data_IF_225924312297
#
_entry.id   IF_225924312297
#
_cell.length_a   1.000
_cell.length_b   1.000
_cell.length_c   1.000
_cell.angle_alpha   90.00
_cell.angle_beta   90.00
_cell.angle_gamma   90.00
#
_symmetry.space_group_name_H-M   'P 1'
#
loop_
_entity.id
_entity.type
_entity.pdbx_description
1 polymer ?
#
# COMPACT_ATOMS: atom_id res chain seq x y z
N UNK A 1 -10.90 -11.35 -24.98
CA UNK A 1 -9.10 -11.41 -24.91
C UNK A 1 -9.25 -11.46 -23.76
N UNK A 2 -8.98 -12.40 -22.68
CA UNK A 2 -8.91 -12.96 -21.47
C UNK A 2 -8.15 -12.85 -20.50
N UNK A 3 -7.69 -11.55 -19.96
CA UNK A 3 -6.70 -11.37 -19.37
C UNK A 3 -6.90 -12.24 -17.85
N UNK A 4 -7.01 -13.67 -18.21
CA UNK A 4 -6.34 -14.55 -17.17
C UNK A 4 -5.01 -13.84 -16.27
N UNK A 5 -4.49 -12.66 -15.87
CA UNK A 5 -3.30 -12.38 -15.37
C UNK A 5 -3.13 -13.63 -14.03
N UNK A 6 -2.37 -14.67 -14.28
CA UNK A 6 -2.42 -15.42 -13.55
C UNK A 6 -2.06 -14.99 -12.21
N UNK A 7 -2.72 -15.00 -11.31
CA UNK A 7 -2.36 -14.06 -10.25
C UNK A 7 -0.99 -14.62 -9.40
N UNK A 8 -0.57 -13.45 -8.66
CA UNK A 8 1.08 -14.20 -7.86
C UNK A 8 0.09 -15.15 -6.56
N UNK A 9 0.97 -15.54 -6.05
CA UNK A 9 0.87 -16.33 -4.90
C UNK A 9 0.12 -15.01 -3.34
N UNK A 10 0.70 -14.47 -3.95
CA UNK A 10 0.44 -12.86 -2.78
C UNK A 10 -0.76 -12.28 -3.58
N UNK A 11 -0.80 -12.05 -4.56
CA UNK A 11 -2.30 -11.80 -4.70
C UNK A 11 -3.87 -12.62 -3.84
N UNK A 12 -3.29 -14.11 -4.00
CA UNK A 12 -4.16 -15.35 -3.13
C UNK A 12 -4.10 -14.94 -1.75
N UNK A 13 -2.92 -14.47 -1.86
CA UNK A 13 -2.86 -14.54 -0.05
C UNK A 13 -3.34 -13.45 0.72
N UNK A 14 -3.15 -12.07 -0.34
CA UNK A 14 -4.00 -10.60 0.06
C UNK A 14 -5.40 -10.84 -0.22
N UNK A 15 -5.74 -11.55 -0.80
CA UNK A 15 -7.38 -11.74 -0.81
C UNK A 15 -8.04 -12.64 0.42
N UNK A 16 -7.15 -13.27 0.75
CA UNK A 16 -7.69 -14.22 1.95
C UNK A 16 -7.59 -13.29 3.16
N UNK A 17 -6.56 -12.32 3.28
CA UNK A 17 -6.33 -11.69 4.76
C UNK A 17 -7.30 -10.70 4.47
N UNK A 18 -7.97 -9.98 3.06
CA UNK A 18 -8.82 -8.96 2.62
C UNK A 18 -10.37 -9.50 3.24
N UNK A 19 -10.65 -11.10 2.41
CA UNK A 19 -12.01 -11.88 3.38
C UNK A 19 -11.62 -11.89 4.62
N UNK A 20 -11.05 -12.57 5.28
CA UNK A 20 -10.97 -12.53 6.79
C UNK A 20 -11.01 -10.98 7.26
N UNK A 21 -10.83 -10.32 6.97
CA UNK A 21 -11.01 -8.75 7.56
C UNK A 21 -12.39 -8.49 7.66
N UNK A 22 -12.57 -8.76 6.59
CA UNK A 22 -14.28 -8.83 5.81
C UNK A 22 -15.55 -9.19 6.92
N UNK A 23 -14.80 -10.20 7.60
CA UNK A 23 -15.92 -11.87 7.97
C UNK A 23 -16.22 -10.98 8.90
N UNK A 24 -15.61 -10.20 9.74
CA UNK A 24 -15.83 -9.93 11.26
C UNK A 24 -16.21 -8.01 11.37
N UNK A 25 -16.87 -7.63 10.13
CA UNK A 25 -16.63 -6.28 9.85
C UNK A 25 -18.01 -5.98 9.31
N UNK A 26 -18.17 -4.35 9.14
CA UNK A 26 -19.52 -4.19 9.09
C UNK A 26 -19.80 -4.46 7.38
N UNK A 27 -19.29 -5.07 6.70
CA UNK A 27 -19.19 -5.94 5.11
C UNK A 27 -19.06 -7.12 5.09
N UNK A 28 -20.18 -7.86 5.99
CA UNK A 28 -20.00 -9.04 6.26
C UNK A 28 -20.68 -9.93 5.04
N UNK A 29 -21.44 -9.43 4.34
CA UNK A 29 -22.13 -9.42 3.03
C UNK A 29 -21.02 -9.55 1.89
N UNK A 30 -20.30 -8.54 1.72
CA UNK A 30 -19.43 -8.45 0.74
C UNK A 30 -18.06 -9.77 0.67
N UNK A 31 -17.73 -10.14 2.59
CA UNK A 31 -16.79 -11.19 2.61
C UNK A 31 -17.88 -12.21 1.70
N UNK A 32 -19.15 -12.87 2.15
CA UNK A 32 -19.56 -14.43 2.00
C UNK A 32 -19.37 -14.09 0.47
N UNK A 33 -19.83 -12.88 -0.33
CA UNK A 33 -19.87 -13.29 -1.61
C UNK A 33 -18.13 -13.43 -2.51
N UNK A 34 -17.13 -12.53 -1.95
CA UNK A 34 -15.70 -12.55 -2.06
C UNK A 34 -15.69 -14.15 -1.97
N UNK A 35 -15.45 -14.36 -0.54
CA UNK A 35 -15.58 -15.86 -0.42
C UNK A 35 -16.29 -17.46 -1.55
N UNK A 36 -17.58 -17.12 -1.86
CA UNK A 36 -18.28 -17.47 -3.11
C UNK A 36 -17.12 -17.81 -4.52
N UNK A 37 -17.26 -16.33 -4.28
CA UNK A 37 -16.57 -15.76 -6.02
C UNK A 37 -14.97 -16.53 -6.21
N UNK A 38 -14.01 -16.62 -5.13
CA UNK A 38 -12.62 -17.05 -5.06
C UNK A 38 -12.98 -18.86 -4.78
N UNK A 39 -13.69 -19.35 -4.52
CA UNK A 39 -14.09 -20.95 -4.55
C UNK A 39 -14.42 -21.37 -6.08
N UNK A 40 -15.26 -20.48 -6.51
CA UNK A 40 -15.54 -20.79 -8.15
C UNK A 40 -14.76 -20.59 -9.04
N UNK A 41 -13.98 -19.24 -8.79
CA UNK A 41 -12.75 -19.42 -9.99
C UNK A 41 -11.56 -19.91 -9.67
N UNK A 42 -11.29 -20.93 -8.26
CA UNK A 42 -10.01 -21.63 -8.22
C UNK A 42 -9.20 -21.15 -7.57
N UNK A 43 -9.28 -19.92 -7.10
CA UNK A 43 -8.00 -19.01 -6.67
C UNK A 43 -7.29 -19.22 -5.91
N UNK A 44 -7.72 -20.32 -4.58
CA UNK A 44 -7.19 -20.78 -3.62
C UNK A 44 -6.31 -21.47 -3.88
N UNK A 45 -5.32 -21.33 -2.76
CA UNK A 45 -4.39 -22.85 -3.39
C UNK A 45 -4.66 -23.86 -2.87
N UNK A 46 -4.07 -24.97 -3.94
CA UNK A 46 -4.68 -26.42 -4.01
C UNK A 46 -3.84 -26.66 -2.63
N UNK A 47 -4.01 -27.89 -2.23
CA UNK A 47 -3.52 -29.05 -1.49
C UNK A 47 -2.72 -29.89 -1.91
N UNK A 48 -1.68 -30.52 -1.67
CA UNK A 48 -1.27 -31.52 -2.35
C UNK A 48 -0.91 -32.59 -1.38
N UNK A 49 -1.67 -33.78 -1.64
CA UNK A 49 -1.35 -35.41 -1.34
C UNK A 49 -0.18 -36.10 -0.91
N UNK A 50 -0.35 -37.10 0.07
CA UNK A 50 0.88 -37.55 -0.10
C UNK A 50 1.58 -38.54 -1.21
N UNK A 51 0.85 -38.46 -2.12
CA UNK A 51 0.65 -39.18 -3.53
C UNK A 51 1.56 -38.05 -4.87
N UNK A 52 1.27 -36.61 -3.92
CA UNK A 52 1.97 -35.41 -4.60
C UNK A 52 0.54 -35.01 -5.69
N UNK A 53 -0.90 -35.67 -5.95
CA UNK A 53 -1.50 -34.93 -6.56
C UNK A 53 -2.10 -33.98 -6.06
N UNK A 54 -2.54 -33.02 -6.98
CA UNK A 54 -3.51 -31.38 -6.33
C UNK A 54 -5.01 -31.73 -6.19
N UNK A 55 -5.07 -30.94 -5.20
CA UNK A 55 -7.17 -31.50 -5.30
C UNK A 55 -7.24 -29.64 -4.31
N UNK A 56 -9.00 -29.09 -4.81
CA UNK A 56 -8.78 -28.19 -4.40
C UNK A 56 -9.63 -28.03 -3.50
N UNK A 57 -9.14 -26.68 -2.65
CA UNK A 57 -9.04 -26.60 -1.15
C UNK A 57 -10.27 -25.76 -0.82
N UNK A 58 -11.00 -26.22 0.24
CA UNK A 58 -12.20 -25.01 0.58
C UNK A 58 -11.57 -23.40 1.42
N UNK A 59 -12.21 -22.85 1.95
CA UNK A 59 -11.76 -21.76 2.84
C UNK A 59 -11.39 -21.68 3.96
N UNK A 60 -12.60 -22.95 4.74
CA UNK A 60 -12.41 -23.37 5.57
C UNK A 60 -11.23 -24.02 5.96
N UNK A 61 -10.82 -24.76 5.12
CA UNK A 61 -9.89 -25.90 5.48
C UNK A 61 -8.76 -24.53 5.33
N UNK A 62 -8.51 -23.86 4.46
CA UNK A 62 -7.66 -22.71 4.51
C UNK A 62 -7.36 -21.98 6.27
N UNK A 63 -8.47 -21.70 6.34
CA UNK A 63 -8.58 -20.63 7.81
C UNK A 63 -8.22 -21.74 9.00
N UNK A 64 -8.59 -23.11 8.92
CA UNK A 64 -7.52 -24.34 10.08
C UNK A 64 -6.52 -24.20 9.64
N UNK A 65 -5.67 -24.37 8.59
CA UNK A 65 -4.29 -24.33 8.07
C UNK A 65 -3.82 -23.38 8.60
N UNK A 66 -4.35 -22.06 8.97
CA UNK A 66 -3.63 -20.73 9.29
C UNK A 66 -4.22 -19.89 10.07
N UNK A 67 -4.00 -20.71 11.69
CA UNK A 67 -5.24 -20.40 12.66
C UNK A 67 -4.49 -18.53 13.16
N UNK A 68 -3.05 -18.64 13.14
CA UNK A 68 -2.39 -17.00 13.64
C UNK A 68 -3.32 -16.70 12.97
N UNK A 69 -3.93 -16.64 11.79
CA UNK A 69 -4.38 -15.67 10.33
C UNK A 69 -5.33 -15.16 11.38
N UNK A 70 -5.57 -14.35 12.44
CA UNK A 70 -6.76 -13.37 12.77
C UNK A 70 -7.83 -12.65 11.53
N UNK A 71 -9.07 -12.09 12.00
CA UNK A 71 -9.51 -11.14 11.36
C UNK A 71 -8.79 -9.64 11.34
N UNK A 72 -8.24 -9.00 12.28
CA UNK A 72 -7.52 -8.12 11.99
C UNK A 72 -5.67 -8.41 12.19
N UNK A 73 -5.40 -9.36 11.19
CA UNK A 73 -3.94 -9.24 10.77
C UNK A 73 -3.45 -8.47 9.95
N UNK A 74 -4.97 -8.35 9.21
CA UNK A 74 -4.36 -7.20 8.21
C UNK A 74 -3.94 -6.07 8.48
N UNK A 75 -5.27 -5.57 9.61
CA UNK A 75 -4.63 -4.46 9.76
C UNK A 75 -3.79 -4.14 10.81
N UNK A 76 -3.27 -5.22 11.68
CA UNK A 76 -1.92 -5.27 12.63
C UNK A 76 -0.80 -5.06 11.22
N UNK A 77 -0.37 -5.87 10.48
CA UNK A 77 0.35 -5.44 9.24
C UNK A 77 0.59 -4.22 8.93
N UNK A 78 -0.48 -3.56 8.60
CA UNK A 78 -0.52 -2.15 8.11
C UNK A 78 0.15 -1.17 9.68
N UNK A 79 -0.51 -1.39 10.49
CA UNK A 79 -0.11 -0.47 11.82
C UNK A 79 1.92 -0.75 12.24
N UNK A 80 2.13 -1.91 11.55
CA UNK A 80 3.27 -2.29 12.13
C UNK A 80 4.60 -1.59 11.02
N UNK A 81 3.91 -1.47 9.25
CA UNK A 81 4.82 -1.06 8.56
C UNK A 81 5.33 0.39 8.97
N UNK A 82 4.50 1.21 9.46
CA UNK A 82 4.14 2.69 9.72
C UNK A 82 5.34 3.06 10.52
N UNK A 83 5.35 2.73 11.75
CA UNK A 83 6.74 2.71 12.43
C UNK A 83 8.20 2.47 11.50
N UNK A 84 7.95 1.36 11.15
CA UNK A 84 9.30 0.62 10.26
C UNK A 84 9.71 2.19 9.48
N UNK A 85 8.71 2.52 8.51
CA UNK A 85 8.88 3.15 7.29
C UNK A 85 9.46 4.43 8.01
N UNK A 86 9.16 4.89 9.06
CA UNK A 86 9.23 6.37 9.74
C UNK A 86 10.52 6.57 9.76
N UNK A 87 11.74 5.67 10.37
CA UNK A 87 12.60 5.95 11.05
C UNK A 87 13.68 5.56 9.46
N UNK A 88 13.08 4.93 8.46
CA UNK A 88 14.06 5.55 7.67
C UNK A 88 13.90 6.28 6.33
N UNK A 89 12.34 6.81 6.30
CA UNK A 89 11.85 7.65 5.38
C UNK A 89 11.02 8.95 6.83
N UNK A 90 11.77 9.80 7.34
CA UNK A 90 10.86 10.89 8.40
C UNK A 90 9.61 11.48 7.31
N UNK A 91 8.53 11.32 8.46
CA UNK A 91 6.98 11.84 7.84
C UNK A 91 7.51 12.98 8.49
N UNK A 92 6.51 14.21 7.94
CA UNK A 92 6.16 15.37 8.12
C UNK A 92 5.84 15.97 9.51
N UNK A 93 4.69 15.08 9.91
CA UNK A 93 4.15 14.99 11.35
C UNK A 93 4.64 13.49 11.86
N UNK A 94 5.37 13.42 12.67
CA UNK A 94 5.59 12.59 13.66
C UNK A 94 4.28 12.31 14.58
N UNK A 95 4.23 10.54 14.55
CA UNK A 95 3.40 9.89 15.64
C UNK A 95 1.85 9.97 14.54
N UNK A 96 2.19 10.64 14.02
CA UNK A 96 0.71 10.21 13.08
C UNK A 96 1.00 9.13 11.65
N UNK A 97 -0.09 8.02 12.56
CA UNK A 97 0.13 6.71 11.29
C UNK A 97 -1.21 6.53 11.17
N UNK A 98 -1.26 7.22 9.20
CA UNK A 98 -2.18 6.60 8.24
C UNK A 98 -2.31 5.45 7.29
N UNK A 99 -3.34 4.90 6.72
CA UNK A 99 -3.01 4.37 5.89
C UNK A 99 -3.22 4.92 4.67
N UNK A 100 -4.55 6.06 4.80
CA UNK A 100 -4.95 6.40 3.55
C UNK A 100 -4.03 7.82 3.44
N UNK A 101 -2.68 7.95 4.06
CA UNK A 101 -1.66 8.89 3.65
C UNK A 101 -1.23 9.19 2.72
N UNK A 102 -0.96 10.56 1.72
CA UNK A 102 -0.22 11.19 0.93
C UNK A 102 0.82 11.78 0.94
N UNK A 103 1.86 11.61 -0.64
CA UNK A 103 3.53 12.13 -0.15
C UNK A 103 3.60 11.66 0.54
N UNK A 104 4.85 12.45 1.52
CA UNK A 104 5.60 12.12 2.76
C UNK A 104 4.57 11.57 3.75
N UNK A 105 3.26 11.20 3.78
CA UNK A 105 2.33 10.26 4.99
C UNK A 105 2.25 9.03 4.28
N UNK A 106 2.29 9.09 2.92
CA UNK A 106 2.53 7.65 2.05
C UNK A 106 2.53 6.43 3.35
N UNK A 107 2.36 5.46 2.87
CA UNK A 107 3.19 4.01 3.41
C UNK A 107 3.74 3.47 2.28
N UNK A 108 3.51 3.96 1.03
CA UNK A 108 4.66 3.98 0.37
C UNK A 108 5.56 4.70 -0.63
N UNK A 109 5.60 5.30 0.76
CA UNK A 109 7.11 6.85 0.28
C UNK A 109 8.25 5.88 0.09
N UNK A 110 8.71 7.10 -0.94
CA UNK A 110 10.18 6.56 -1.04
C UNK A 110 11.22 7.69 -0.98
N UNK A 111 12.80 7.18 -0.86
CA UNK A 111 13.21 8.52 -0.75
C UNK A 111 13.47 9.86 -1.36
N UNK A 112 12.76 9.62 -2.79
CA UNK A 112 12.79 10.46 -3.52
C UNK A 112 11.57 11.17 -3.93
N UNK A 113 10.52 10.61 -2.84
CA UNK A 113 9.56 11.70 -2.96
C UNK A 113 10.05 12.93 -1.55
N UNK A 114 11.05 12.39 -0.54
CA UNK A 114 11.50 13.31 0.22
C UNK A 114 12.44 14.32 -0.39
N UNK A 115 12.85 14.31 -1.63
CA UNK A 115 13.82 14.73 -2.19
C UNK A 115 13.51 16.44 -3.15
N UNK A 116 12.43 16.08 -2.98
CA UNK A 116 11.64 17.48 -3.87
C UNK A 116 11.62 18.64 -2.61
N UNK A 117 12.39 18.80 -2.56
CA UNK A 117 12.95 20.16 -1.51
C UNK A 117 12.54 21.39 -1.90
N UNK A 118 11.35 22.06 -1.15
CA UNK A 118 11.48 23.70 -1.39
C UNK A 118 12.75 24.82 -1.77
N UNK A 119 12.66 25.09 -2.11
CA UNK A 119 13.89 26.80 -2.42
C UNK A 119 13.66 27.40 -1.24
N UNK A 120 14.08 27.52 -0.43
CA UNK A 120 14.05 28.98 0.47
C UNK A 120 14.30 30.15 0.30
N UNK A 121 13.52 30.80 0.48
CA UNK A 121 13.54 32.62 0.12
C UNK A 121 14.97 32.91 -0.20
N UNK A 122 15.83 32.53 0.94
CA UNK A 122 17.53 32.67 0.93
C UNK A 122 17.92 31.99 -0.52
N UNK A 123 17.33 31.37 -1.11
CA UNK A 123 17.83 30.57 -2.74
C UNK A 123 17.36 31.30 -3.52
N UNK A 124 15.98 32.24 -3.04
CA UNK A 124 16.01 33.25 -4.13
C UNK A 124 16.28 34.77 -4.14
N UNK A 125 17.39 34.94 -3.34
CA UNK A 125 17.65 36.12 -2.74
C UNK A 125 19.14 36.26 -3.48
N UNK A 126 19.37 35.11 -4.25
CA UNK A 126 20.56 34.84 -5.27
C UNK A 126 20.29 35.53 -6.27
N UNK A 127 21.03 36.00 -6.90
CA UNK A 127 20.55 37.22 -8.69
C UNK A 127 21.96 36.80 -9.01
N UNK A 128 21.80 36.57 -10.68
CA UNK A 128 23.03 36.39 -11.64
C UNK A 128 22.40 37.80 -12.30
N UNK A 129 23.14 38.78 -12.73
CA UNK A 129 22.69 39.95 -13.50
C UNK A 129 21.01 40.14 -13.15
N UNK A 130 20.92 40.66 -11.74
CA UNK A 130 19.61 40.95 -11.45
C UNK A 130 18.26 40.63 -11.38
N UNK A 131 18.59 39.37 -12.20
CA UNK A 131 17.76 38.04 -11.83
C UNK A 131 17.93 37.02 -10.80
N UNK A 132 16.73 36.45 -11.06
CA UNK A 132 16.97 35.41 -9.60
C UNK A 132 17.20 33.94 -10.49
N UNK A 133 17.94 33.31 -10.02
CA UNK A 133 18.87 32.12 -10.68
C UNK A 133 17.61 31.24 -10.60
N UNK A 134 17.78 30.54 -11.57
CA UNK A 134 16.74 29.27 -12.63
C UNK A 134 16.64 28.18 -10.70
N UNK A 135 15.45 27.66 -10.62
CA UNK A 135 15.57 26.72 -9.69
C UNK A 135 15.89 24.75 -10.61
N UNK A 136 16.52 24.38 -9.70
CA UNK A 136 16.70 22.74 -10.24
C UNK A 136 15.67 22.35 -11.00
N UNK A 137 15.64 21.66 -11.66
CA UNK A 137 14.31 20.90 -12.64
C UNK A 137 14.16 19.70 -11.91
N UNK A 138 14.23 19.43 -10.27
CA UNK A 138 13.32 18.62 -9.57
C UNK A 138 12.36 19.34 -8.84
N UNK A 139 12.30 20.67 -8.60
CA UNK A 139 11.46 21.88 -7.93
C UNK A 139 10.62 22.32 -8.53
N UNK A 140 9.42 21.28 -9.11
CA UNK A 140 8.52 21.76 -9.95
C UNK A 140 7.03 22.78 -9.26
N UNK A 141 7.44 22.99 -7.71
CA UNK A 141 6.24 23.98 -7.04
C UNK A 141 7.19 25.30 -6.84
N UNK A 142 6.70 26.53 -6.37
CA UNK A 142 7.08 27.59 -6.31
C UNK A 142 6.08 28.59 -4.65
N UNK A 143 6.65 29.11 -4.01
CA UNK A 143 6.04 29.93 -3.02
C UNK A 143 5.82 30.99 -3.31
N UNK A 144 6.38 31.68 -4.01
CA UNK A 144 6.02 32.74 -4.66
C UNK A 144 4.64 32.84 -5.59
N UNK A 145 3.79 33.80 -4.99
CA UNK A 145 2.59 34.25 -6.14
C UNK A 145 2.95 34.67 -7.45
N UNK A 146 1.99 33.53 -8.29
CA UNK A 146 2.30 34.14 -9.82
C UNK A 146 2.16 35.43 -9.89
N UNK A 147 2.91 36.34 -10.29
CA UNK A 147 3.07 37.58 -11.02
C UNK A 147 2.94 37.76 -12.59
N UNK A 148 1.25 37.02 -13.02
CA UNK A 148 1.28 37.79 -14.29
C UNK A 148 1.88 38.82 -14.85
N UNK A 149 2.28 39.71 -16.02
CA UNK A 149 1.99 40.10 -16.99
C UNK A 149 1.05 40.55 -17.69
#
# INVERSE_FOLDING_TARGET
MDNSSSLSNLDVELLFLITKYLENGPCNLSARVLKNELVKKKVLPKRLDWEGNEHEQSFNELDRKYPHILPNHLLDICTRIAPILDREIKPNVSGLSTLLGAGRQSLLRTPKDVDKLWLCIVEYSARLNQRALYPPVSCTNHNIGVYQP
#
